data_IF_790875500808
#
_entry.id   IF_790875500808
#
_cell.length_a   1.000
_cell.length_b   1.000
_cell.length_c   1.000
_cell.angle_alpha   90.00
_cell.angle_beta   90.00
_cell.angle_gamma   90.00
#
_symmetry.space_group_name_H-M   'P 1'
#
loop_
_entity.id
_entity.type
_entity.pdbx_description
1 polymer ?
#
# COMPACT_ATOMS: atom_id res chain seq x y z
N UNK A 1 -15.67 12.65 -5.93
CA UNK A 1 -16.89 13.69 -6.66
C UNK A 1 -16.77 14.57 -5.32
N UNK A 2 -16.62 15.93 -6.00
CA UNK A 2 -16.88 16.60 -4.77
C UNK A 2 -18.44 16.59 -4.25
N UNK A 3 -18.61 17.71 -3.34
CA UNK A 3 -20.20 17.40 -2.76
C UNK A 3 -21.15 18.32 -3.37
N UNK A 4 -21.06 18.46 -4.64
CA UNK A 4 -21.72 18.97 -6.10
C UNK A 4 -21.84 18.00 -6.95
N UNK A 5 -21.36 16.62 -7.18
CA UNK A 5 -21.85 15.96 -7.91
C UNK A 5 -20.57 15.87 -9.13
N UNK A 6 -19.51 16.96 -8.87
CA UNK A 6 -18.70 17.62 -10.11
C UNK A 6 -17.50 15.99 -10.00
N UNK A 7 -16.83 15.59 -10.77
CA UNK A 7 -16.15 14.59 -10.77
C UNK A 7 -14.37 15.71 -10.62
N UNK A 8 -13.69 14.99 -9.78
CA UNK A 8 -12.55 15.42 -9.37
C UNK A 8 -11.40 14.70 -9.94
N UNK A 9 -11.78 13.33 -9.75
CA UNK A 9 -10.22 12.44 -10.04
C UNK A 9 -11.33 11.21 -11.31
N UNK A 10 -11.00 11.06 -12.25
CA UNK A 10 -11.56 10.30 -13.54
C UNK A 10 -11.63 9.08 -12.54
N UNK A 11 -12.74 8.52 -13.34
CA UNK A 11 -13.20 7.17 -13.17
C UNK A 11 -12.60 5.79 -13.89
N UNK A 12 -11.09 6.17 -13.71
CA UNK A 12 -10.00 5.34 -14.60
C UNK A 12 -9.46 4.01 -13.83
N UNK A 13 -9.66 4.38 -12.16
CA UNK A 13 -9.19 3.44 -11.43
C UNK A 13 -10.11 2.01 -11.17
N UNK A 14 -9.81 0.31 -11.26
CA UNK A 14 -10.21 -0.65 -11.24
C UNK A 14 -10.81 -1.18 -9.33
N UNK A 15 -9.84 0.04 -8.60
CA UNK A 15 -10.03 0.29 -7.18
C UNK A 15 -9.58 1.25 -6.89
N UNK A 16 -10.12 1.68 -5.62
CA UNK A 16 -10.00 3.10 -5.06
C UNK A 16 -10.27 2.89 -3.32
N UNK A 17 -9.39 3.26 -2.42
CA UNK A 17 -9.56 3.61 -1.09
C UNK A 17 -10.07 4.31 -0.58
N UNK A 18 -9.87 4.59 0.86
CA UNK A 18 -10.42 6.03 1.21
C UNK A 18 -9.41 7.02 1.03
N UNK A 19 -9.18 8.93 1.26
CA UNK A 19 -8.14 9.57 1.35
C UNK A 19 -8.11 9.04 3.25
N UNK A 20 -6.59 8.92 2.85
CA UNK A 20 -6.28 9.06 4.39
C UNK A 20 -4.81 9.73 4.59
N UNK A 21 -4.86 11.03 5.34
CA UNK A 21 -3.35 11.71 5.46
C UNK A 21 -3.45 12.55 3.90
N UNK A 22 -3.83 12.34 2.97
CA UNK A 22 -3.99 13.02 1.73
C UNK A 22 -4.11 12.26 0.61
N UNK A 23 -3.43 10.83 0.56
CA UNK A 23 -3.12 10.05 -0.41
C UNK A 23 -4.16 9.11 -0.29
N UNK A 24 -4.70 7.94 -1.55
CA UNK A 24 -5.89 7.31 -1.84
C UNK A 24 -4.65 5.87 -2.44
N UNK A 25 -4.47 4.65 -1.61
CA UNK A 25 -4.44 3.53 -2.33
C UNK A 25 -5.67 3.36 -3.64
N UNK A 26 -5.03 3.49 -5.15
CA UNK A 26 -5.64 3.00 -6.15
C UNK A 26 -5.30 1.61 -7.01
N UNK A 27 -6.02 1.22 -7.79
CA UNK A 27 -5.47 0.12 -8.15
C UNK A 27 -5.44 0.93 -10.01
N UNK A 28 -4.17 0.49 -11.18
CA UNK A 28 -4.94 1.10 -12.12
C UNK A 28 -3.91 -0.20 -12.85
N UNK A 29 -4.31 -0.87 -14.11
CA UNK A 29 -3.77 -1.82 -14.83
C UNK A 29 -3.57 -3.33 -14.26
N UNK A 30 -4.14 -3.71 -13.23
CA UNK A 30 -3.79 -4.83 -12.42
C UNK A 30 -3.09 -4.30 -11.38
N UNK A 31 -2.51 -3.29 -11.21
CA UNK A 31 -1.21 -2.97 -9.84
C UNK A 31 -1.82 -1.87 -9.36
N UNK A 32 -1.26 -1.55 -7.73
CA UNK A 32 -1.44 -0.96 -7.33
C UNK A 32 -0.49 0.72 -7.02
N UNK A 33 -0.92 1.66 -7.16
CA UNK A 33 -0.37 2.58 -6.72
C UNK A 33 -0.86 3.66 -5.69
N UNK A 34 -0.11 5.14 -5.31
CA UNK A 34 -0.88 5.95 -5.06
C UNK A 34 -1.17 7.47 -4.85
N UNK A 35 -2.22 8.11 -5.33
CA UNK A 35 -2.81 9.62 -5.63
C UNK A 35 -2.92 10.46 -4.66
N UNK A 36 -2.89 11.57 -4.33
CA UNK A 36 -3.19 12.92 -3.66
C UNK A 36 -4.69 12.68 -4.10
N UNK A 37 -5.33 14.26 -3.50
CA UNK A 37 -6.55 14.29 -3.43
C UNK A 37 -6.55 15.35 -4.75
N UNK A 38 -5.90 15.52 -5.55
CA UNK A 38 -5.74 16.29 -7.09
C UNK A 38 -5.65 15.17 -8.49
N UNK A 39 -5.92 13.47 -7.59
CA UNK A 39 -5.79 12.86 -8.54
C UNK A 39 -4.14 12.79 -9.00
N UNK A 40 -3.17 13.40 -8.67
CA UNK A 40 -1.93 13.31 -9.33
C UNK A 40 -1.20 12.02 -8.71
N UNK A 41 -0.41 10.88 -9.26
CA UNK A 41 0.13 9.71 -8.78
C UNK A 41 1.29 10.38 -7.62
N UNK A 42 1.67 9.96 -6.71
CA UNK A 42 2.74 10.50 -4.96
C UNK A 42 3.35 8.63 -5.58
N UNK A 43 2.62 7.58 -5.52
CA UNK A 43 3.48 6.61 -5.70
C UNK A 43 2.96 5.61 -6.75
N UNK A 44 3.94 4.91 -7.74
CA UNK A 44 3.79 4.59 -8.96
C UNK A 44 2.92 3.36 -8.85
N UNK A 45 2.25 2.91 -10.19
CA UNK A 45 1.64 1.67 -9.81
C UNK A 45 1.90 0.36 -10.29
N UNK A 46 3.07 0.49 -9.15
CA UNK A 46 4.12 -0.85 -9.23
C UNK A 46 4.11 -2.53 -8.65
N UNK A 47 2.95 -2.09 -7.47
CA UNK A 47 2.42 -2.76 -6.80
C UNK A 47 1.59 -3.64 -6.84
N UNK A 48 1.70 -5.06 -6.21
CA UNK A 48 0.76 -6.17 -6.19
C UNK A 48 -0.47 -6.00 -5.23
N UNK A 49 0.04 -5.23 -4.35
CA UNK A 49 -0.72 -4.70 -3.16
C UNK A 49 -0.05 -3.30 -2.06
N UNK A 50 -1.07 -2.58 -1.48
CA UNK A 50 -0.64 -1.74 -1.18
C UNK A 50 -1.93 -1.41 0.52
N UNK A 51 -1.33 -1.66 1.66
CA UNK A 51 -2.23 -2.14 2.77
C UNK A 51 -2.05 -0.48 3.22
N UNK A 52 -3.52 -0.11 4.38
CA UNK A 52 -3.90 1.44 4.19
C UNK A 52 -2.71 1.19 5.04
N UNK A 53 -2.42 2.90 4.90
CA UNK A 53 -1.44 3.70 5.56
C UNK A 53 -1.47 3.75 7.31
N UNK A 54 -1.24 3.11 8.03
CA UNK A 54 -1.07 3.33 9.53
C UNK A 54 0.26 4.47 10.11
N UNK A 55 -0.01 5.58 10.80
CA UNK A 55 1.36 6.60 11.18
C UNK A 55 2.61 6.62 10.15
N UNK A 56 1.46 6.73 8.87
CA UNK A 56 3.09 7.33 7.66
C UNK A 56 3.61 6.03 7.30
N UNK A 57 3.08 4.98 7.34
CA UNK A 57 3.83 3.72 6.64
C UNK A 57 2.46 2.60 6.24
N UNK A 58 3.07 2.08 5.64
CA UNK A 58 1.75 0.76 4.58
C UNK A 58 3.04 -0.44 4.38
N UNK A 59 2.54 -1.79 4.74
CA UNK A 59 3.25 -2.69 3.84
C UNK A 59 2.63 -2.88 2.97
N UNK A 60 3.94 -3.22 1.67
CA UNK A 60 3.02 -3.44 -0.04
C UNK A 60 3.70 -4.74 -0.16
N UNK A 61 3.09 -5.38 -1.17
CA UNK A 61 3.28 -6.46 -1.86
C UNK A 61 3.88 -6.42 -3.28
N UNK A 62 5.17 -6.80 -3.75
CA UNK A 62 5.75 -6.81 -4.89
C UNK A 62 5.89 -7.93 -5.31
N UNK A 63 6.20 -9.14 -6.29
CA UNK A 63 6.73 -10.00 -6.63
C UNK A 63 6.80 -11.23 -5.58
N UNK A 64 5.88 -11.36 -5.05
CA UNK A 64 5.19 -12.17 -3.62
C UNK A 64 5.43 -12.13 -2.33
N UNK A 65 6.23 -10.69 -2.35
CA UNK A 65 7.53 -10.30 -1.03
C UNK A 65 6.69 -9.00 -0.73
N UNK A 66 6.17 -9.06 0.44
CA UNK A 66 6.08 -7.68 1.19
C UNK A 66 7.12 -7.30 1.86
N UNK A 67 7.02 -5.73 2.22
CA UNK A 67 8.13 -4.69 2.12
C UNK A 67 7.65 -3.90 3.10
N UNK A 68 7.85 -2.63 3.31
CA UNK A 68 6.85 -1.85 4.05
C UNK A 68 7.57 -0.18 2.80
N UNK A 69 6.95 0.80 2.91
CA UNK A 69 6.99 2.02 2.21
C UNK A 69 6.15 3.54 3.41
N UNK A 70 7.04 4.29 2.99
CA UNK A 70 6.03 5.75 3.83
C UNK A 70 5.52 6.51 2.59
N UNK A 71 4.84 7.49 3.53
CA UNK A 71 4.00 8.35 2.48
C UNK A 71 4.48 9.39 0.96
N UNK A 72 5.67 8.86 1.33
CA UNK A 72 6.29 9.94 0.18
C UNK A 72 6.69 8.69 -1.02
N UNK A 73 6.32 7.33 -0.43
CA UNK A 73 6.87 6.34 -1.88
C UNK A 73 8.37 5.54 -1.59
N UNK A 74 8.57 6.49 -0.42
CA UNK A 74 10.50 6.05 0.15
C UNK A 74 10.14 4.31 0.94
N UNK A 75 10.72 3.42 0.32
CA UNK A 75 11.07 2.28 0.60
C UNK A 75 12.13 2.02 1.80
N UNK A 76 11.08 1.66 2.90
CA UNK A 76 11.74 1.58 4.31
C UNK A 76 12.17 0.26 4.86
N UNK A 77 11.57 -0.87 3.88
CA UNK A 77 11.74 -2.12 4.35
C UNK A 77 11.80 -2.95 3.18
N UNK A 78 12.85 -3.10 2.08
CA UNK A 78 12.87 -3.97 1.16
C UNK A 78 12.04 -5.31 0.66
N UNK A 79 10.83 -5.61 0.12
CA UNK A 79 9.82 -6.49 -0.70
C UNK A 79 11.18 -7.98 -0.10
N UNK A 80 11.04 -8.64 0.83
CA UNK A 80 11.58 -9.81 0.91
C UNK A 80 10.79 -10.52 2.10
N UNK A 81 9.91 -10.43 2.30
CA UNK A 81 9.05 -11.38 3.86
C UNK A 81 8.12 -11.55 2.98
N UNK A 82 7.48 -13.20 3.20
CA UNK A 82 6.56 -13.76 2.78
C UNK A 82 5.40 -13.03 3.25
N UNK A 83 5.35 -13.13 4.97
CA UNK A 83 4.34 -12.46 5.50
C UNK A 83 4.93 -11.63 6.89
N UNK A 84 4.02 -10.18 6.47
CA UNK A 84 4.95 -8.82 7.15
C UNK A 84 3.35 -8.01 7.72
N UNK A 85 3.29 -7.72 8.55
CA UNK A 85 2.61 -6.87 9.02
C UNK A 85 2.41 -6.01 10.18
N UNK A 86 1.35 -4.63 10.27
CA UNK A 86 1.85 -3.73 11.14
C UNK A 86 1.34 -4.66 12.68
N UNK A 87 1.63 -4.70 13.71
CA UNK A 87 0.83 -4.54 14.73
C UNK A 87 1.41 -3.57 16.24
N UNK A 88 0.75 -2.75 16.72
CA UNK A 88 0.68 -1.67 17.68
C UNK A 88 2.10 -0.59 17.45
N UNK A 89 2.22 -0.17 16.47
CA UNK A 89 3.43 0.56 15.72
C UNK A 89 4.51 -0.67 15.73
N UNK A 90 4.27 -1.59 15.82
CA UNK A 90 5.71 -2.25 15.15
C UNK A 90 5.35 -3.32 14.09
N UNK A 91 6.26 -3.07 12.84
CA UNK A 91 6.02 -4.77 12.30
C UNK A 91 7.02 -5.76 12.21
N UNK A 92 5.94 -6.70 12.31
CA UNK A 92 6.23 -8.15 12.55
C UNK A 92 6.55 -8.77 10.85
N UNK A 93 7.75 -9.55 10.90
CA UNK A 93 7.81 -10.43 9.80
C UNK A 93 7.21 -12.01 10.58
N UNK A 94 6.82 -12.65 9.85
CA UNK A 94 6.23 -14.09 10.05
C UNK A 94 7.12 -14.82 9.09
N UNK A 95 8.55 -15.18 9.56
CA UNK A 95 8.86 -16.29 8.48
C UNK A 95 8.66 -17.91 8.88
N UNK A 96 9.19 -18.57 7.79
CA UNK A 96 8.27 -19.96 7.88
C UNK A 96 9.55 -21.00 9.27
N UNK A 97 10.26 -20.40 10.08
CA UNK A 97 10.39 -20.92 10.99
C UNK A 97 9.87 -21.13 12.42
N UNK A 98 8.53 -21.15 12.25
CA UNK A 98 7.52 -21.72 13.01
C UNK A 98 7.15 -23.45 12.41
N UNK A 99 7.43 -23.28 10.78
CA UNK A 99 7.41 -24.63 10.83
C UNK A 99 8.59 -25.83 10.61
N UNK A 100 9.57 -25.50 10.72
CA UNK A 100 11.01 -26.17 11.20
C UNK A 100 11.60 -26.40 12.32
N UNK A 101 10.58 -25.57 13.60
CA UNK A 101 11.38 -25.85 14.93
C UNK A 101 10.71 -26.65 15.75
N UNK A 102 9.67 -27.49 15.29
CA UNK A 102 9.41 -29.21 15.97
C UNK A 102 9.57 -30.41 15.29
N UNK A 103 10.84 -30.47 14.94
CA UNK A 103 11.83 -32.07 14.95
C UNK A 103 12.41 -32.12 16.20
#
# INVERSE_FOLDING_TARGET
MDITGKTIIPFIYENADSFFKGLCPVKKDGKYGCINKKGETVIPFLYDDIDYFNNGFAVFTKEDKKGVIDNSGKIIIEPQYDELFEHEGCFVAADWILKNSFE
#
